data_IF_808483059763
#
_entry.id   IF_808483059763
#
_cell.length_a   1.000
_cell.length_b   1.000
_cell.length_c   1.000
_cell.angle_alpha   90.00
_cell.angle_beta   90.00
_cell.angle_gamma   90.00
#
_symmetry.space_group_name_H-M   'P 1'
#
loop_
_entity.id
_entity.type
_entity.pdbx_description
1 polymer ?
#
# COMPACT_ATOMS: atom_id res chain seq x y z
N UNK A 1 38.01 -2.55 12.33
CA UNK A 1 37.14 -2.64 11.16
C UNK A 1 36.33 -3.79 11.21
N UNK A 2 36.93 -4.80 11.79
CA UNK A 2 36.26 -5.87 12.42
C UNK A 2 34.91 -5.82 13.60
N UNK A 3 35.26 -4.92 14.83
CA UNK A 3 34.19 -4.96 15.82
C UNK A 3 33.20 -4.08 15.00
N UNK A 4 33.15 -3.12 14.40
CA UNK A 4 32.02 -2.10 14.02
C UNK A 4 30.85 -3.44 13.17
N UNK A 5 31.70 -3.98 12.07
CA UNK A 5 30.75 -4.88 11.10
C UNK A 5 30.06 -5.89 11.92
N UNK A 6 31.14 -6.16 13.03
CA UNK A 6 30.01 -7.17 13.91
C UNK A 6 28.98 -6.87 14.85
N UNK A 7 29.28 -5.50 15.63
CA UNK A 7 28.51 -4.94 16.13
C UNK A 7 27.13 -4.87 15.20
N UNK A 8 26.96 -4.28 14.26
CA UNK A 8 25.68 -3.76 12.68
C UNK A 8 25.49 -5.19 12.42
N UNK A 9 25.97 -6.34 12.29
CA UNK A 9 25.17 -7.65 12.28
C UNK A 9 24.20 -8.38 12.75
N UNK A 10 25.15 -7.73 14.41
CA UNK A 10 24.46 -8.91 15.78
C UNK A 10 23.20 -7.43 15.91
N UNK A 11 23.07 -6.48 16.07
CA UNK A 11 22.36 -5.21 16.44
C UNK A 11 20.91 -5.92 14.78
N UNK A 12 21.54 -5.59 14.12
CA UNK A 12 20.42 -6.27 12.67
C UNK A 12 19.85 -7.62 12.94
N UNK A 13 20.61 -8.46 13.72
CA UNK A 13 19.62 -9.67 13.89
C UNK A 13 18.72 -9.86 14.95
N UNK A 14 19.08 -9.09 16.16
CA UNK A 14 18.30 -8.81 17.31
C UNK A 14 17.04 -8.05 17.08
N UNK A 15 17.30 -7.13 16.08
CA UNK A 15 16.22 -6.42 15.43
C UNK A 15 15.14 -7.15 14.99
N UNK A 16 15.56 -7.96 13.93
CA UNK A 16 14.82 -8.69 13.32
C UNK A 16 13.96 -10.23 13.86
N UNK A 17 15.20 -10.65 14.86
CA UNK A 17 14.43 -11.31 15.78
C UNK A 17 13.21 -10.98 17.14
N UNK A 18 13.66 -9.67 16.98
CA UNK A 18 11.89 -9.09 18.27
C UNK A 18 10.81 -8.86 17.10
N UNK A 19 11.21 -8.27 15.91
CA UNK A 19 9.99 -8.46 15.17
C UNK A 19 9.63 -10.19 14.80
N UNK A 20 10.26 -10.93 14.56
CA UNK A 20 10.18 -12.20 14.14
C UNK A 20 8.41 -12.72 15.60
N UNK A 21 9.09 -12.51 16.68
CA UNK A 21 8.26 -12.68 17.96
C UNK A 21 6.95 -11.75 17.86
N UNK A 22 6.93 -10.71 17.02
CA UNK A 22 5.61 -9.73 16.89
C UNK A 22 4.94 -10.72 15.69
N UNK A 23 5.22 -11.55 14.83
CA UNK A 23 5.05 -11.89 13.94
C UNK A 23 4.58 -12.62 13.95
N UNK A 24 4.92 -14.06 15.48
CA UNK A 24 4.38 -14.98 15.53
C UNK A 24 3.35 -14.67 16.54
N UNK A 25 3.02 -14.09 17.18
CA UNK A 25 2.62 -13.71 18.60
C UNK A 25 0.93 -14.06 18.61
N UNK A 26 0.16 -14.32 18.78
CA UNK A 26 -1.22 -14.48 18.81
C UNK A 26 -2.06 -13.74 19.90
N UNK A 27 -1.06 -13.15 20.30
CA UNK A 27 -1.73 -12.48 21.66
C UNK A 27 -1.62 -10.98 21.47
N UNK A 28 -1.48 -10.68 19.90
CA UNK A 28 -1.92 -9.44 19.75
C UNK A 28 -3.20 -9.66 18.67
N UNK A 29 -3.60 -10.84 18.66
CA UNK A 29 -4.85 -11.74 18.06
C UNK A 29 -6.30 -10.56 18.61
N UNK A 30 -6.43 -10.07 19.47
CA UNK A 30 -7.47 -9.96 20.30
C UNK A 30 -7.52 -8.38 20.09
N UNK A 31 -6.08 -8.05 20.59
CA UNK A 31 -6.30 -6.19 20.51
C UNK A 31 -5.86 -5.69 19.06
N UNK A 32 -5.74 -6.93 17.82
CA UNK A 32 -5.93 -5.92 16.28
C UNK A 32 -7.58 -6.42 16.14
N UNK A 33 -8.15 -7.35 16.78
CA UNK A 33 -9.83 -7.19 15.99
C UNK A 33 -10.28 -5.73 17.20
N UNK A 34 -9.59 -5.27 18.25
CA UNK A 34 -10.03 -4.16 18.68
C UNK A 34 -10.05 -2.91 17.53
N UNK A 35 -9.22 -3.30 16.85
CA UNK A 35 -8.71 -2.09 16.25
C UNK A 35 -9.12 -2.45 14.64
N UNK A 36 -9.16 -3.11 14.58
CA UNK A 36 -10.54 -3.83 13.06
C UNK A 36 -11.99 -3.22 13.26
N UNK A 37 -12.45 -3.28 14.41
CA UNK A 37 -13.88 -2.86 14.93
C UNK A 37 -13.72 -1.14 14.70
N UNK A 38 -12.99 -0.41 15.48
CA UNK A 38 -12.37 0.70 15.08
C UNK A 38 -12.06 1.56 13.61
N UNK A 39 -11.75 1.01 13.12
CA UNK A 39 -11.23 1.05 11.66
C UNK A 39 -12.09 0.69 10.74
N UNK A 40 -13.13 -0.36 11.04
CA UNK A 40 -14.13 -0.69 10.46
C UNK A 40 -15.70 0.88 10.51
N UNK A 41 -15.44 1.82 11.50
CA UNK A 41 -16.62 2.10 12.41
C UNK A 41 -15.77 3.61 11.66
N UNK A 42 -14.55 3.62 11.44
CA UNK A 42 -14.29 5.37 11.14
C UNK A 42 -14.48 4.95 9.55
N UNK A 43 -13.90 3.76 8.87
CA UNK A 43 -13.77 4.23 7.48
C UNK A 43 -14.76 3.46 6.76
N UNK A 44 -16.10 3.34 7.48
CA UNK A 44 -17.72 3.36 7.01
C UNK A 44 -17.86 4.15 5.65
N UNK A 45 -17.59 5.33 5.69
CA UNK A 45 -17.84 6.41 4.47
C UNK A 45 -16.84 5.76 3.63
N UNK A 46 -17.28 5.32 1.97
CA UNK A 46 -17.14 5.36 0.96
C UNK A 46 -15.70 6.04 0.48
N UNK A 47 -16.07 7.13 0.52
CA UNK A 47 -15.37 8.97 -0.05
C UNK A 47 -14.20 9.04 0.89
N UNK A 48 -14.14 8.84 2.46
CA UNK A 48 -13.54 8.80 3.17
C UNK A 48 -12.37 7.88 3.20
N UNK A 49 -12.57 6.58 2.70
CA UNK A 49 -12.11 5.64 2.88
C UNK A 49 -11.47 5.30 1.40
N UNK A 50 -11.72 5.97 0.47
CA UNK A 50 -10.94 5.77 -1.03
C UNK A 50 -9.63 7.01 -1.11
N UNK A 51 -10.18 7.99 -0.16
CA UNK A 51 -8.95 9.05 -0.13
C UNK A 51 -7.90 8.82 0.50
N UNK A 52 -8.56 8.11 1.99
CA UNK A 52 -7.52 7.97 2.92
C UNK A 52 -6.61 7.12 2.39
N UNK A 53 -7.18 5.46 1.41
CA UNK A 53 -6.13 4.38 0.75
C UNK A 53 -5.41 5.66 -0.62
N UNK A 54 -5.80 6.45 -0.63
CA UNK A 54 -4.49 7.19 -1.91
C UNK A 54 -5.35 6.50 -3.46
N UNK A 55 -6.68 6.47 -3.22
CA UNK A 55 -7.04 5.53 -4.60
C UNK A 55 -7.11 6.95 -5.93
N UNK A 56 -7.28 8.43 -5.60
CA UNK A 56 -6.86 9.14 -6.32
C UNK A 56 -5.77 9.22 -6.94
N UNK A 57 -4.52 9.12 -6.40
CA UNK A 57 -3.05 9.14 -6.57
C UNK A 57 -2.59 7.92 -7.09
N UNK A 58 -3.69 6.81 -6.89
CA UNK A 58 -3.27 5.79 -7.98
C UNK A 58 -2.01 4.69 -6.75
N UNK A 59 -1.52 4.91 -5.36
CA UNK A 59 -0.52 4.50 -4.86
C UNK A 59 -1.09 5.00 -3.11
N UNK A 60 -0.77 4.46 -1.82
CA UNK A 60 -1.16 4.13 -1.03
C UNK A 60 -0.45 5.56 -0.22
N UNK A 61 -1.46 6.24 0.16
CA UNK A 61 -1.57 7.46 0.88
C UNK A 61 -0.49 7.26 1.99
N UNK A 62 -0.24 6.77 2.91
CA UNK A 62 0.39 6.61 4.36
C UNK A 62 1.70 6.99 4.11
N UNK A 63 2.71 6.06 3.26
CA UNK A 63 4.12 6.22 3.64
C UNK A 63 4.43 7.82 3.23
N UNK A 64 3.87 7.92 1.57
CA UNK A 64 4.38 9.83 1.65
C UNK A 64 3.88 10.56 2.83
N UNK A 65 2.73 10.27 3.54
CA UNK A 65 2.11 11.47 4.31
C UNK A 65 2.95 11.32 5.79
N UNK A 66 3.30 9.83 6.32
CA UNK A 66 4.70 9.66 7.10
C UNK A 66 5.79 11.11 7.28
N UNK A 67 6.23 11.13 6.04
CA UNK A 67 7.25 12.27 6.03
C UNK A 67 7.26 13.76 6.54
N UNK A 68 5.72 13.86 6.26
CA UNK A 68 5.15 15.20 7.43
C UNK A 68 5.88 15.17 8.15
N UNK A 69 5.03 14.63 9.38
CA UNK A 69 5.13 14.79 10.80
C UNK A 69 6.63 14.36 11.04
N UNK A 70 7.27 13.46 10.64
CA UNK A 70 8.59 12.87 10.80
C UNK A 70 9.53 13.94 10.68
N UNK A 71 9.32 14.25 9.40
CA UNK A 71 10.41 15.85 8.97
C UNK A 71 10.23 17.06 9.88
N UNK A 72 9.15 17.06 10.54
CA UNK A 72 8.43 18.19 11.29
C UNK A 72 8.80 18.02 12.40
N UNK A 73 9.00 17.03 13.23
CA UNK A 73 9.01 16.88 14.58
C UNK A 73 10.54 16.48 14.69
N UNK A 74 11.29 15.63 13.81
CA UNK A 74 13.46 15.67 13.61
C UNK A 74 13.71 17.34 13.54
N UNK A 75 13.28 18.07 12.56
CA UNK A 75 13.51 19.53 12.98
C UNK A 75 13.21 20.44 13.96
N UNK A 76 12.35 20.11 14.69
CA UNK A 76 12.34 20.28 16.18
C UNK A 76 13.20 19.78 16.86
N UNK A 77 13.45 18.74 17.20
CA UNK A 77 14.77 18.30 17.88
C UNK A 77 15.90 18.87 17.48
N UNK A 78 16.21 19.12 16.05
CA UNK A 78 17.29 19.20 15.85
C UNK A 78 17.11 20.87 16.30
N UNK A 79 16.27 21.45 16.19
CA UNK A 79 16.24 23.44 16.87
C UNK A 79 16.40 22.98 18.29
N UNK A 80 16.25 22.50 19.00
CA UNK A 80 15.74 21.98 20.38
C UNK A 80 17.13 21.92 20.79
N UNK A 81 18.27 21.37 19.88
CA UNK A 81 19.45 20.65 20.33
C UNK A 81 20.17 22.03 20.16
N UNK A 82 20.61 22.14 18.82
CA UNK A 82 21.56 23.08 17.78
C UNK A 82 21.23 24.77 17.94
N UNK A 83 20.12 25.07 18.55
CA UNK A 83 19.48 26.30 18.31
C UNK A 83 18.46 26.61 19.80
N UNK A 84 19.28 25.88 20.63
CA UNK A 84 17.97 26.12 22.03
C UNK A 84 17.25 27.31 22.40
N UNK A 85 18.15 28.92 21.99
CA UNK A 85 17.34 29.87 22.42
C UNK A 85 16.74 30.88 21.29
N UNK A 86 17.34 30.52 19.94
CA UNK A 86 16.98 31.39 18.77
C UNK A 86 15.96 30.72 17.80
N UNK A 87 16.05 29.23 18.06
CA UNK A 87 15.11 28.61 17.72
C UNK A 87 13.46 27.96 18.28
N UNK A 88 13.89 28.72 19.41
CA UNK A 88 12.20 27.92 20.64
C UNK A 88 11.28 28.33 19.92
N UNK A 89 10.54 29.29 19.39
CA UNK A 89 9.78 29.51 18.37
C UNK A 89 9.09 28.33 17.44
N UNK A 90 10.30 28.65 16.71
CA UNK A 90 10.04 27.50 15.29
C UNK A 90 10.10 26.21 16.08
N UNK A 91 10.73 25.79 16.62
CA UNK A 91 10.32 24.14 17.12
C UNK A 91 8.98 24.29 17.65
N UNK A 92 8.52 25.27 18.40
CA UNK A 92 7.19 25.07 19.05
C UNK A 92 6.09 24.93 17.89
N UNK A 93 6.13 25.58 16.67
CA UNK A 93 5.33 25.67 15.58
C UNK A 93 5.56 24.16 14.72
N UNK A 94 6.91 23.71 14.86
CA UNK A 94 7.03 22.09 14.10
C UNK A 94 6.45 21.32 14.99
N UNK A 95 6.44 21.19 16.28
CA UNK A 95 5.32 20.25 17.29
C UNK A 95 4.29 20.38 16.86
N UNK A 96 3.60 21.34 16.85
CA UNK A 96 2.69 21.66 16.54
C UNK A 96 2.31 21.64 15.46
N UNK A 97 2.50 21.37 14.32
CA UNK A 97 2.69 21.35 12.83
C UNK A 97 2.64 19.60 12.57
N UNK A 98 3.28 19.13 13.37
CA UNK A 98 3.63 17.65 13.57
C UNK A 98 2.41 16.91 13.92
N UNK A 99 1.65 16.94 15.34
CA UNK A 99 0.68 17.52 16.00
C UNK A 99 -0.81 16.89 14.44
N UNK A 100 -0.85 17.97 13.89
CA UNK A 100 -1.85 18.37 13.18
C UNK A 100 -1.80 17.84 12.23
N UNK A 101 -0.70 17.43 11.29
CA UNK A 101 -0.22 16.40 10.50
C UNK A 101 -0.44 14.93 10.47
N UNK A 102 -0.22 14.38 11.66
CA UNK A 102 -0.32 13.01 12.55
C UNK A 102 -1.59 12.44 12.06
N UNK A 103 -2.91 13.34 12.46
CA UNK A 103 -3.96 13.00 12.66
C UNK A 103 -4.67 12.53 10.68
N UNK A 104 -4.12 12.90 9.30
CA UNK A 104 -4.74 12.32 8.54
C UNK A 104 -3.51 11.39 7.95
N UNK A 105 -2.09 11.60 8.43
CA UNK A 105 -1.14 10.40 8.42
C UNK A 105 -1.42 9.09 9.51
N UNK A 106 -2.50 9.31 10.51
CA UNK A 106 -3.05 7.88 11.38
C UNK A 106 -4.00 7.52 11.05
N UNK A 107 -5.25 8.07 9.67
CA UNK A 107 -6.03 7.50 9.58
C UNK A 107 -6.14 6.91 7.82
N UNK A 108 -4.84 7.56 7.26
CA UNK A 108 -4.36 6.63 6.05
C UNK A 108 -4.12 5.55 6.33
N UNK A 109 -2.96 5.51 7.69
CA UNK A 109 -1.86 4.20 8.09
C UNK A 109 -3.06 3.34 8.61
N UNK A 110 -4.27 3.35 9.32
CA UNK A 110 -5.47 2.88 9.55
C UNK A 110 -6.02 2.30 8.29
N UNK A 111 -6.19 2.66 7.56
CA UNK A 111 -7.17 1.91 6.31
C UNK A 111 -6.34 1.33 4.79
N UNK A 112 -5.18 1.55 5.01
CA UNK A 112 -4.12 0.68 4.52
C UNK A 112 -3.90 -0.48 5.49
N UNK A 113 -3.99 -0.47 6.82
CA UNK A 113 -3.90 -1.44 8.02
C UNK A 113 -5.34 -2.33 7.65
N UNK A 114 -6.15 -1.82 7.87
CA UNK A 114 -7.50 -2.64 7.26
C UNK A 114 -7.54 -3.59 6.12
N UNK A 115 -7.05 -3.71 5.38
CA UNK A 115 -7.10 -3.85 3.81
C UNK A 115 -5.83 -5.69 3.99
N UNK A 116 -4.99 -4.95 4.92
CA UNK A 116 -3.80 -6.02 5.00
C UNK A 116 -3.94 -6.98 5.90
N UNK A 117 -4.53 -6.42 6.89
CA UNK A 117 -4.59 -7.29 8.23
C UNK A 117 -5.17 -8.70 8.08
N UNK A 118 -6.03 -8.90 7.14
CA UNK A 118 -6.75 -10.14 7.08
C UNK A 118 -6.20 -11.28 5.56
N UNK A 119 -5.09 -10.73 4.61
CA UNK A 119 -4.59 -11.62 3.80
C UNK A 119 -2.87 -11.90 4.77
N UNK A 120 -2.41 -10.95 5.45
CA UNK A 120 -1.28 -11.41 6.35
C UNK A 120 -1.30 -11.19 8.16
N UNK A 121 -1.24 -12.31 8.43
CA UNK A 121 -1.55 -12.26 10.35
C UNK A 121 -0.12 -11.58 10.71
N UNK A 122 1.22 -11.58 10.19
CA UNK A 122 2.20 -11.44 10.18
C UNK A 122 2.09 -9.19 10.06
N UNK A 123 1.74 -9.10 9.29
CA UNK A 123 0.80 -7.31 9.16
C UNK A 123 0.12 -6.88 10.02
N UNK A 124 -1.26 -8.05 10.37
CA UNK A 124 -1.90 -7.62 11.16
C UNK A 124 -1.29 -7.48 12.87
N UNK A 125 -0.67 -8.38 13.18
CA UNK A 125 0.10 -8.09 14.60
C UNK A 125 1.08 -7.05 14.73
N UNK A 126 1.97 -7.15 13.72
CA UNK A 126 3.01 -6.01 13.92
C UNK A 126 2.22 -4.57 13.36
N UNK A 127 1.09 -4.55 12.78
CA UNK A 127 0.51 -3.26 12.35
C UNK A 127 -0.29 -2.56 13.65
N UNK A 128 -0.03 -3.78 15.03
CA UNK A 128 -1.12 -2.86 16.18
C UNK A 128 0.17 -2.44 16.93
N UNK A 129 1.34 -3.26 16.83
CA UNK A 129 2.94 -2.27 17.83
C UNK A 129 3.15 -1.16 17.40
N UNK A 130 2.84 -1.21 15.64
CA UNK A 130 3.27 0.19 14.85
C UNK A 130 2.17 1.17 15.37
N UNK A 131 0.97 0.93 15.66
CA UNK A 131 -0.05 2.04 15.39
C UNK A 131 0.05 2.28 17.02
N UNK A 132 0.14 1.51 18.12
CA UNK A 132 0.43 1.82 19.44
C UNK A 132 1.94 2.90 19.59
N UNK A 133 3.02 2.31 18.92
CA UNK A 133 4.31 3.29 18.99
C UNK A 133 3.70 4.65 18.17
N UNK A 134 3.45 4.65 17.05
CA UNK A 134 3.06 6.14 17.01
C UNK A 134 2.13 6.83 18.17
N UNK A 135 0.99 6.28 18.44
CA UNK A 135 0.17 7.22 19.19
C UNK A 135 0.63 7.24 20.67
N UNK A 136 1.33 6.74 21.06
CA UNK A 136 2.60 6.88 21.96
C UNK A 136 3.20 7.63 21.64
N UNK A 137 4.23 7.89 20.48
CA UNK A 137 4.71 9.05 20.26
C UNK A 137 3.51 10.30 19.96
N UNK A 138 2.43 10.71 19.46
CA UNK A 138 1.92 11.82 19.24
C UNK A 138 1.38 11.99 20.63
N UNK A 139 1.03 10.76 21.72
CA UNK A 139 0.36 11.34 22.92
C UNK A 139 1.62 12.22 23.55
N UNK A 140 2.94 11.89 23.65
CA UNK A 140 4.49 12.78 24.35
C UNK A 140 4.35 13.76 23.36
N UNK A 141 4.84 14.04 22.03
CA UNK A 141 4.73 15.31 21.33
C UNK A 141 3.40 16.30 21.71
N UNK A 142 2.23 15.46 21.86
CA UNK A 142 1.02 16.72 22.14
C UNK A 142 1.30 17.15 23.67
N UNK A 143 1.81 16.41 24.26
CA UNK A 143 2.03 16.57 26.06
C UNK A 143 3.61 17.39 25.88
N UNK A 144 4.16 17.23 24.68
CA UNK A 144 5.56 18.57 24.17
C UNK A 144 5.16 19.67 24.11
N UNK A 145 3.93 19.76 23.30
CA UNK A 145 3.27 20.82 22.66
C UNK A 145 2.65 21.89 23.73
N UNK A 146 2.21 20.97 24.58
CA UNK A 146 1.24 21.28 25.88
C UNK A 146 2.15 22.18 26.87
N UNK A 147 3.49 21.16 27.00
CA UNK A 147 4.13 21.85 28.29
C UNK A 147 4.95 23.04 27.38
N UNK A 148 5.28 23.22 26.23
CA UNK A 148 6.00 24.21 26.08
C UNK A 148 5.04 25.72 25.72
N UNK A 149 3.74 25.47 25.58
CA UNK A 149 2.56 26.48 25.20
C UNK A 149 2.77 26.65 26.89
N UNK A 150 2.69 26.28 27.64
CA UNK A 150 2.45 26.10 29.15
C UNK A 150 3.68 26.68 29.94
N UNK A 151 5.33 27.33 29.42
CA UNK A 151 6.23 27.50 29.93
C UNK A 151 7.03 26.62 30.14
N UNK A 152 6.81 25.33 30.46
CA UNK A 152 7.32 24.08 30.83
C UNK A 152 8.73 23.48 29.70
N UNK A 153 9.43 24.55 29.37
CA UNK A 153 9.90 24.21 28.01
C UNK A 153 11.13 23.21 28.04
N UNK A 154 11.85 23.10 29.38
CA UNK A 154 12.70 21.59 29.54
C UNK A 154 12.18 20.51 29.52
N UNK A 155 11.05 20.76 30.70
CA UNK A 155 9.93 19.40 30.33
C UNK A 155 9.15 18.75 28.86
N UNK A 156 9.29 20.01 28.54
CA UNK A 156 8.41 19.70 26.86
C UNK A 156 9.61 18.84 26.08
N UNK A 157 10.63 19.68 25.73
CA UNK A 157 11.81 19.34 25.06
C UNK A 157 12.01 18.10 25.94
N UNK A 158 12.18 17.68 26.78
CA UNK A 158 12.81 15.99 27.50
C UNK A 158 11.60 14.98 26.89
N UNK A 159 10.66 15.71 27.18
CA UNK A 159 8.81 14.65 26.44
C UNK A 159 9.13 14.79 25.10
N UNK A 160 9.76 15.40 24.16
CA UNK A 160 9.68 15.80 22.84
C UNK A 160 10.48 14.99 22.33
N UNK A 161 11.45 14.57 22.75
CA UNK A 161 12.68 13.38 22.67
C UNK A 161 12.36 12.35 23.01
N UNK A 162 11.54 11.83 24.12
CA UNK A 162 10.96 10.78 24.53
C UNK A 162 10.26 10.09 23.19
N UNK A 163 9.29 11.37 23.02
CA UNK A 163 8.50 10.98 21.65
C UNK A 163 9.70 10.90 20.44
N UNK A 164 10.59 11.21 20.32
CA UNK A 164 11.17 10.33 19.09
C UNK A 164 11.63 9.22 19.27
N UNK A 165 12.05 8.69 20.75
CA UNK A 165 12.16 7.33 20.62
C UNK A 165 11.23 6.41 20.18
N UNK A 166 9.58 6.93 20.37
CA UNK A 166 8.74 5.53 19.93
C UNK A 166 8.33 6.03 18.35
N UNK A 167 8.69 7.29 18.07
CA UNK A 167 8.91 7.74 16.71
C UNK A 167 9.75 6.90 15.55
N UNK A 168 10.82 6.73 16.44
CA UNK A 168 12.00 5.40 15.90
C UNK A 168 11.46 4.39 15.96
N UNK A 169 11.23 3.69 16.74
CA UNK A 169 10.37 2.29 16.85
C UNK A 169 9.13 2.18 15.88
N UNK A 170 8.45 3.18 15.65
CA UNK A 170 6.86 2.95 14.89
C UNK A 170 8.24 2.92 13.40
N UNK A 171 8.66 4.06 12.99
CA UNK A 171 9.40 4.13 11.71
C UNK A 171 9.72 3.05 11.36
N UNK A 172 11.10 2.19 12.47
CA UNK A 172 11.25 0.53 11.87
C UNK A 172 9.88 -0.19 11.62
N UNK A 173 9.23 -0.12 12.79
CA UNK A 173 8.06 -1.34 12.28
C UNK A 173 7.39 -1.06 11.00
N UNK A 174 7.10 0.27 10.57
CA UNK A 174 6.31 0.97 9.75
C UNK A 174 7.49 0.45 8.23
N UNK A 175 8.57 0.58 8.27
CA UNK A 175 9.80 -0.10 6.96
C UNK A 175 9.77 -1.49 6.89
N UNK A 176 9.52 -1.84 8.23
CA UNK A 176 9.32 -3.39 8.13
C UNK A 176 8.02 -3.69 7.42
N UNK A 177 6.76 -3.29 7.63
CA UNK A 177 5.61 -3.53 6.91
C UNK A 177 5.76 -3.48 5.41
N UNK A 178 6.16 -2.34 5.27
CA UNK A 178 6.04 -1.75 3.60
C UNK A 178 7.62 -2.23 2.94
N UNK A 179 8.40 -2.72 3.61
CA UNK A 179 9.41 -2.96 2.44
C UNK A 179 9.84 -4.39 2.57
N UNK A 180 9.62 -5.48 3.86
CA UNK A 180 9.64 -6.78 3.99
C UNK A 180 8.40 -7.36 3.83
N UNK A 181 7.07 -6.63 4.29
CA UNK A 181 5.91 -7.75 4.19
C UNK A 181 5.17 -7.22 2.48
N UNK A 182 5.66 -5.82 2.26
CA UNK A 182 5.06 -4.96 1.35
C UNK A 182 3.24 -4.57 1.24
N UNK A 183 2.82 -4.23 2.35
CA UNK A 183 1.96 -3.82 2.51
C UNK A 183 2.06 -2.24 2.94
N UNK A 184 0.67 -1.47 2.60
CA UNK A 184 -0.84 -2.07 2.30
C UNK A 184 -0.98 -3.21 0.69
N UNK A 185 -1.49 -4.22 1.25
CA UNK A 185 -1.68 -5.32 0.05
C UNK A 185 -3.19 -4.60 -0.34
N UNK A 186 -3.00 -3.93 -1.74
CA UNK A 186 -3.94 -3.42 -2.34
C UNK A 186 -4.97 -5.00 -2.71
N UNK A 187 -6.25 -4.71 -2.63
CA UNK A 187 -6.99 -5.44 -3.50
C UNK A 187 -7.55 -5.66 -4.79
N UNK A 188 -6.92 -6.08 -5.25
CA UNK A 188 -7.29 -6.20 -6.95
C UNK A 188 -9.11 -6.18 -7.20
N UNK A 189 -9.81 -6.29 -6.38
CA UNK A 189 -11.28 -6.37 -6.27
C UNK A 189 -11.94 -5.06 -6.13
N UNK A 190 -11.00 -4.61 -5.06
CA UNK A 190 -11.52 -3.10 -4.90
C UNK A 190 -11.90 -1.85 -5.98
N UNK A 191 -10.66 -2.16 -7.24
CA UNK A 191 -10.87 -1.14 -8.55
C UNK A 191 -12.65 -1.92 -9.38
N UNK A 192 -13.02 -2.69 -9.08
CA UNK A 192 -13.92 -3.83 -9.43
C UNK A 192 -15.41 -3.99 -8.61
N UNK A 193 -15.51 -3.17 -7.89
CA UNK A 193 -17.43 -2.65 -7.99
C UNK A 193 -18.34 -2.33 -9.31
N UNK A 194 -17.58 -2.66 -10.43
CA UNK A 194 -18.82 -2.83 -11.01
C UNK A 194 -19.87 -3.52 -11.00
N UNK A 195 -21.24 -3.03 -10.67
CA UNK A 195 -22.27 -3.68 -10.26
C UNK A 195 -22.36 -5.16 -11.20
N UNK A 196 -22.51 -6.13 -10.52
CA UNK A 196 -23.00 -7.70 -11.29
C UNK A 196 -24.58 -7.40 -11.75
N UNK A 197 -24.67 -6.62 -12.54
CA UNK A 197 -26.26 -6.39 -13.40
C UNK A 197 -26.26 -7.64 -13.52
N UNK A 198 -27.41 -8.37 -13.54
CA UNK A 198 -27.36 -9.89 -13.83
C UNK A 198 -27.60 -10.30 -15.24
N UNK A 199 -27.46 -11.50 -15.56
CA UNK A 199 -27.77 -12.24 -16.89
C UNK A 199 -29.22 -11.33 -17.19
N UNK A 200 -29.31 -10.87 -18.83
CA UNK A 200 -30.57 -10.93 -20.17
C UNK A 200 -30.00 -10.75 -21.21
N UNK A 201 -29.83 -12.04 -22.04
CA UNK A 201 -29.81 -12.24 -23.52
C UNK A 201 -31.39 -11.65 -23.62
N UNK A 202 -31.40 -10.59 -24.36
CA UNK A 202 -32.51 -10.35 -25.24
C UNK A 202 -32.30 -9.89 -26.38
N UNK A 203 -32.22 -10.72 -27.69
CA UNK A 203 -32.46 -9.82 -29.17
C UNK A 203 -33.63 -9.64 -28.63
N UNK A 204 -33.81 -8.31 -29.79
CA UNK A 204 -35.13 -7.78 -30.52
C UNK A 204 -35.17 -6.72 -31.07
N UNK A 205 -35.36 -6.15 -32.24
CA UNK A 205 -35.19 -5.38 -33.68
C UNK A 205 -36.06 -3.78 -32.90
N UNK A 206 -35.56 -3.24 -34.07
CA UNK A 206 -35.91 -1.70 -33.78
C UNK A 206 -37.75 -1.19 -33.55
N UNK A 207 -38.09 -0.44 -32.96
CA UNK A 207 -39.19 0.91 -33.45
C UNK A 207 -39.40 1.84 -32.37
N UNK A 208 -39.43 2.87 -32.13
CA UNK A 208 -39.73 4.00 -31.04
C UNK A 208 -41.15 4.64 -31.33
N UNK A 209 -41.07 5.61 -30.38
CA UNK A 209 -40.09 6.66 -29.91
C UNK A 209 -40.77 7.07 -28.42
N UNK A 210 -40.01 7.85 -27.61
CA UNK A 210 -40.35 8.54 -26.37
C UNK A 210 -40.58 7.81 -25.18
N UNK A 211 -40.18 8.27 -24.36
CA UNK A 211 -39.37 9.57 -23.00
C UNK A 211 -38.26 8.95 -22.26
N UNK A 212 -37.65 9.97 -21.55
CA UNK A 212 -37.08 10.06 -20.48
C UNK A 212 -35.61 9.39 -20.89
N UNK A 213 -34.96 11.08 -20.10
CA UNK A 213 -33.67 11.00 -20.41
C UNK A 213 -32.96 10.06 -19.01
N UNK A 214 -32.25 9.91 -19.95
CA UNK A 214 -30.71 8.92 -18.81
C UNK A 214 -29.78 8.75 -20.07
N UNK A 215 -28.72 9.53 -20.19
CA UNK A 215 -27.55 9.12 -21.33
C UNK A 215 -26.71 8.08 -21.01
N UNK A 216 -26.19 7.45 -21.50
CA UNK A 216 -25.57 6.44 -21.05
C UNK A 216 -24.22 6.48 -20.87
N UNK A 217 -23.67 6.20 -19.61
CA UNK A 217 -22.47 6.13 -19.52
C UNK A 217 -21.30 5.34 -21.28
N UNK A 218 -20.59 5.68 -21.77
CA UNK A 218 -20.34 4.90 -22.43
C UNK A 218 -19.34 4.01 -22.57
N UNK A 219 -19.50 2.41 -23.07
CA UNK A 219 -18.85 1.26 -22.86
C UNK A 219 -17.02 1.61 -23.04
N UNK A 220 -16.20 1.05 -22.20
CA UNK A 220 -15.27 1.15 -22.56
C UNK A 220 -14.72 0.64 -23.98
N UNK A 221 -14.68 1.30 -24.81
CA UNK A 221 -14.19 0.85 -26.27
C UNK A 221 -12.26 0.52 -27.02
N UNK A 222 -12.10 1.06 -25.26
CA UNK A 222 -10.26 1.10 -25.40
C UNK A 222 -10.04 0.38 -24.98
N UNK A 223 -10.78 -0.76 -24.29
CA UNK A 223 -10.14 -2.18 -24.17
C UNK A 223 -10.49 -3.89 -24.79
N UNK A 224 -10.10 -4.02 -25.44
CA UNK A 224 -10.02 -5.84 -26.07
C UNK A 224 -10.20 -6.88 -25.10
N UNK A 225 -10.53 -7.75 -24.45
CA UNK A 225 -10.60 -8.95 -24.48
C UNK A 225 -10.67 -10.29 -24.81
N UNK A 226 -9.39 -11.25 -24.80
CA UNK A 226 -9.77 -12.18 -25.30
C UNK A 226 -9.26 -13.36 -24.38
N UNK A 227 -9.56 -14.86 -24.95
CA UNK A 227 -9.03 -15.92 -24.36
C UNK A 227 -8.83 -16.65 -25.71
N UNK A 228 -8.96 -15.94 -26.66
CA UNK A 228 -8.36 -17.16 -27.93
C UNK A 228 -6.70 -17.15 -28.32
N UNK A 229 -5.89 -18.14 -28.00
CA UNK A 229 -4.55 -18.31 -27.90
C UNK A 229 -3.58 -17.40 -29.04
N UNK A 230 -4.35 -17.78 -30.58
CA UNK A 230 -3.85 -17.20 -31.56
C UNK A 230 -3.69 -15.71 -31.28
N UNK A 231 -4.76 -15.44 -30.84
CA UNK A 231 -5.06 -13.62 -31.07
C UNK A 231 -3.86 -13.29 -30.20
N UNK A 232 -4.00 -13.77 -28.85
CA UNK A 232 -2.78 -13.35 -27.60
C UNK A 232 -1.29 -13.38 -28.32
N UNK A 233 -1.13 -14.29 -28.76
CA UNK A 233 0.22 -14.90 -29.35
C UNK A 233 0.53 -13.75 -30.49
N UNK A 234 -0.37 -13.79 -31.39
CA UNK A 234 -0.33 -12.96 -32.72
C UNK A 234 0.12 -11.25 -32.41
N UNK A 235 -0.42 -10.65 -30.88
CA UNK A 235 -0.10 -9.47 -30.28
C UNK A 235 0.81 -9.24 -29.85
N UNK A 236 1.34 -10.60 -28.80
CA UNK A 236 2.55 -9.93 -28.36
C UNK A 236 3.65 -10.21 -28.99
N UNK A 237 3.35 -10.99 -30.25
CA UNK A 237 4.73 -11.43 -31.00
C UNK A 237 4.89 -9.94 -32.16
N UNK A 238 3.71 -9.54 -32.30
CA UNK A 238 3.38 -8.58 -33.06
C UNK A 238 4.40 -6.58 -32.53
N UNK A 239 4.24 -6.78 -30.73
CA UNK A 239 4.92 -5.85 -30.13
C UNK A 239 6.38 -6.29 -29.55
N UNK A 240 6.99 -7.43 -30.95
CA UNK A 240 8.49 -8.06 -30.51
C UNK A 240 8.81 -8.98 -28.91
N UNK A 241 7.24 -8.92 -28.51
CA UNK A 241 7.15 -9.96 -26.91
C UNK A 241 7.48 -11.25 -27.09
N UNK A 242 7.99 -11.66 -26.29
CA UNK A 242 8.57 -12.94 -26.12
C UNK A 242 7.67 -13.79 -24.61
N UNK A 243 7.46 -15.16 -24.81
CA UNK A 243 6.14 -15.39 -23.83
C UNK A 243 7.49 -15.91 -22.62
N UNK A 244 6.93 -15.79 -21.40
CA UNK A 244 7.57 -15.41 -20.07
C UNK A 244 6.86 -16.24 -19.04
N UNK A 245 7.25 -17.01 -17.97
CA UNK A 245 6.14 -17.35 -16.32
C UNK A 245 6.79 -16.53 -15.50
N UNK A 246 6.19 -15.78 -14.32
CA UNK A 246 6.62 -15.88 -13.29
C UNK A 246 6.50 -16.88 -12.47
N UNK A 247 7.07 -17.36 -11.88
CA UNK A 247 7.47 -18.84 -10.79
C UNK A 247 6.46 -18.78 -10.00
N UNK A 248 5.78 -19.87 -9.39
CA UNK A 248 5.20 -19.97 -8.25
C UNK A 248 5.89 -19.23 -6.68
N UNK A 249 5.65 -18.65 -5.89
CA UNK A 249 6.70 -18.91 -4.81
C UNK A 249 6.34 -20.09 -3.56
N UNK A 250 4.83 -20.85 -4.01
CA UNK A 250 4.68 -22.04 -3.10
C UNK A 250 4.25 -23.20 -4.35
N UNK A 251 4.49 -24.53 -4.11
CA UNK A 251 4.35 -26.06 -4.49
C UNK A 251 2.65 -26.11 -4.75
N UNK A 252 1.80 -25.55 -4.69
CA UNK A 252 0.32 -25.64 -4.88
C UNK A 252 -0.32 -24.06 -5.62
N UNK A 253 0.88 -23.33 -5.90
CA UNK A 253 0.42 -21.99 -6.92
C UNK A 253 0.54 -22.29 -8.21
N UNK A 254 -0.05 -21.98 -9.06
CA UNK A 254 0.10 -21.62 -10.89
C UNK A 254 0.45 -20.74 -11.08
N UNK A 255 1.99 -21.06 -12.07
CA UNK A 255 2.60 -19.56 -12.50
C UNK A 255 2.04 -18.36 -13.07
N UNK A 256 2.47 -17.65 -12.96
CA UNK A 256 1.81 -16.30 -13.67
C UNK A 256 2.08 -16.25 -14.96
N UNK A 257 1.35 -16.02 -16.21
CA UNK A 257 1.56 -15.65 -17.70
C UNK A 257 2.25 -14.49 -17.63
N UNK A 258 3.03 -14.26 -18.39
CA UNK A 258 4.20 -12.93 -18.93
C UNK A 258 4.78 -12.58 -19.72
N UNK A 259 5.31 -11.54 -20.08
CA UNK A 259 5.66 -11.28 -21.71
C UNK A 259 7.05 -10.04 -21.35
N UNK A 260 8.04 -10.62 -22.00
CA UNK A 260 9.56 -9.98 -22.09
C UNK A 260 9.07 -8.86 -23.33
N UNK A 261 9.22 -7.67 -23.25
CA UNK A 261 9.16 -6.95 -24.40
C UNK A 261 10.42 -6.25 -24.44
N UNK A 262 11.22 -5.88 -25.67
CA UNK A 262 12.28 -5.81 -26.32
C UNK A 262 12.93 -4.02 -25.51
N UNK A 263 12.11 -3.07 -24.80
CA UNK A 263 11.81 -1.75 -24.66
C UNK A 263 11.47 -1.25 -23.41
N UNK A 264 10.85 -2.36 -22.77
CA UNK A 264 9.74 -2.45 -21.31
C UNK A 264 10.50 -2.66 -20.42
N UNK A 265 9.37 -2.33 -18.86
CA UNK A 265 10.02 -3.56 -17.91
C UNK A 265 9.69 -4.93 -18.21
N UNK A 266 11.06 -5.48 -18.25
CA UNK A 266 10.41 -7.20 -17.79
C UNK A 266 9.93 -7.29 -16.68
N UNK A 267 8.63 -8.01 -15.80
CA UNK A 267 8.38 -8.49 -14.95
C UNK A 267 9.45 -9.01 -13.88
N UNK A 268 9.57 -8.63 -13.06
CA UNK A 268 11.20 -8.94 -12.14
C UNK A 268 10.29 -10.42 -11.44
N UNK A 269 11.33 -11.14 -12.45
CA UNK A 269 11.39 -12.21 -11.76
C UNK A 269 10.74 -13.31 -12.72
N UNK A 270 10.40 -12.87 -14.11
CA UNK A 270 9.27 -13.49 -15.34
C UNK A 270 10.89 -14.36 -15.91
N UNK A 271 11.21 -15.63 -16.23
CA UNK A 271 11.49 -16.69 -16.98
C UNK A 271 11.04 -16.58 -18.21
N UNK A 272 12.08 -16.89 -19.39
CA UNK A 272 11.43 -17.16 -20.67
C UNK A 272 10.87 -18.86 -20.62
N UNK A 273 10.02 -18.82 -21.31
CA UNK A 273 8.75 -19.99 -21.13
C UNK A 273 8.86 -20.09 -22.58
N UNK A 274 7.86 -21.48 -23.19
CA UNK A 274 7.63 -21.72 -24.77
C UNK A 274 5.88 -20.96 -24.29
N UNK A 275 5.23 -20.73 -25.80
CA UNK A 275 4.01 -20.64 -26.00
C UNK A 275 3.24 -21.76 -25.45
N UNK A 276 3.78 -22.61 -25.33
CA UNK A 276 2.75 -24.23 -24.82
C UNK A 276 2.43 -23.99 -23.21
N UNK A 277 3.66 -23.54 -22.36
CA UNK A 277 3.84 -23.53 -21.12
C UNK A 277 2.96 -22.71 -20.73
N UNK A 278 3.34 -21.46 -21.46
CA UNK A 278 2.37 -20.01 -21.09
C UNK A 278 0.41 -20.16 -21.48
N UNK A 279 0.15 -20.94 -22.16
CA UNK A 279 -1.03 -21.16 -22.38
C UNK A 279 -1.30 -22.34 -21.47
N UNK A 280 -0.84 -23.06 -21.21
CA UNK A 280 -1.31 -23.99 -20.02
C UNK A 280 -1.52 -23.40 -19.08
N UNK A 281 -0.56 -22.58 -18.45
CA UNK A 281 -0.85 -21.84 -17.04
C UNK A 281 -1.64 -20.77 -17.51
N UNK A 282 -2.37 -20.20 -18.79
CA UNK A 282 -3.49 -19.25 -18.17
C UNK A 282 -4.99 -19.71 -18.57
N UNK A 283 -4.23 -21.32 -19.38
CA UNK A 283 -5.95 -21.76 -19.13
C UNK A 283 -5.90 -22.58 -17.41
N UNK A 284 -4.96 -23.11 -17.05
CA UNK A 284 -5.04 -23.36 -15.51
C UNK A 284 -5.17 -22.08 -14.37
N UNK A 285 -5.27 -20.79 -14.54
CA UNK A 285 -5.72 -19.83 -14.36
C UNK A 285 -6.71 -19.61 -14.34
N UNK A 286 -7.51 -20.01 -15.30
CA UNK A 286 -8.84 -19.49 -15.65
C UNK A 286 -8.40 -18.14 -16.14
N UNK A 287 -7.84 -17.54 -17.24
CA UNK A 287 -7.21 -16.16 -17.44
C UNK A 287 -8.40 -15.60 -18.47
N UNK A 288 -8.36 -14.35 -18.98
CA UNK A 288 -8.06 -13.61 -20.15
C UNK A 288 -7.46 -12.74 -20.11
N UNK A 289 -7.04 -12.67 -21.09
CA UNK A 289 -6.41 -12.01 -21.63
C UNK A 289 -6.65 -10.36 -21.95
N UNK A 290 -6.36 -9.10 -21.10
CA UNK A 290 -6.88 -7.74 -21.83
C UNK A 290 -6.05 -6.95 -21.96
N UNK A 291 -6.68 -6.00 -23.31
CA UNK A 291 -5.26 -5.56 -24.35
C UNK A 291 -6.28 -3.71 -23.98
N UNK A 292 -4.86 -2.66 -24.59
CA UNK A 292 -6.06 -1.46 -25.11
C UNK A 292 -5.90 -2.09 -26.39
N UNK A 293 -7.44 -1.39 -27.19
CA UNK A 293 -8.13 -1.72 -28.70
C UNK A 293 -7.33 -1.00 -29.22
N UNK A 294 -6.30 0.06 -29.29
CA UNK A 294 -6.04 0.68 -29.90
C UNK A 294 -4.27 1.00 -29.38
N UNK A 295 -2.62 1.06 -29.46
CA UNK A 295 -1.77 1.40 -28.53
C UNK A 295 -1.47 2.54 -28.89
N UNK A 296 -1.30 3.24 -27.60
CA UNK A 296 -1.54 4.71 -27.58
C UNK A 296 -0.21 5.08 -26.87
N UNK A 297 0.36 4.17 -25.94
CA UNK A 297 2.13 4.64 -25.64
C UNK A 297 2.53 3.04 -25.73
N UNK A 298 4.05 3.65 -25.79
CA UNK A 298 5.35 2.20 -25.63
C UNK A 298 5.93 2.67 -24.06
N UNK A 299 6.27 1.56 -23.09
CA UNK A 299 6.37 0.10 -23.70
C UNK A 299 4.64 -0.54 -24.02
N UNK A 300 4.81 -1.45 -24.38
CA UNK A 300 2.95 -1.94 -24.89
C UNK A 300 2.44 -2.82 -23.03
N UNK A 301 1.94 -2.84 -22.74
CA UNK A 301 1.07 -3.56 -21.25
C UNK A 301 0.04 -4.16 -21.89
N UNK A 302 -0.65 -5.09 -21.16
CA UNK A 302 -1.36 -6.24 -20.98
C UNK A 302 -2.00 -6.37 -19.47
N UNK A 303 -3.01 -6.44 -19.63
CA UNK A 303 -3.61 -7.08 -18.07
C UNK A 303 -4.33 -8.37 -18.33
N UNK A 304 -4.12 -9.57 -17.00
CA UNK A 304 -4.84 -10.96 -17.19
C UNK A 304 -5.75 -10.31 -16.07
N UNK A 305 -6.97 -10.98 -16.66
CA UNK A 305 -8.23 -11.10 -15.27
C UNK A 305 -8.81 -12.57 -15.55
N UNK A 306 -9.54 -12.62 -14.49
CA UNK A 306 -10.32 -14.03 -14.11
C UNK A 306 -11.43 -13.85 -15.78
N UNK A 307 -11.61 -14.87 -16.23
CA UNK A 307 -12.08 -15.61 -17.66
C UNK A 307 -13.78 -15.54 -17.02
#
# INVERSE_FOLDING_TARGET
>A
MGDVDEMLHRSGRTARAAVGRLEDSTALDGPAEVVRRVAQAVLRPRTVSAVLRGVPAGHAAHPPLTDVPIGLWFSASALDLLAPVTGRRAADRLVGLGVLAAAPTALSGLADWETSERRDPAVRRVGVVHGVANLAALGLYTTSWVLRRRGHRAAGVLVGLAGGTFLGVGGYLGGHLALVRHAPHHDPLATTTVERVATGVRRTTTRGPATDAFEGVPLDETKRSTTDHGEIRTWIEAQGGRPALIPPLGPHEVPVPAAIFPSGPSGSGAVPATWQEWFDAFDRGGLAFVRPAQLTQAPPFFELAQA
#
